data_IF_828618389843
#
_entry.id   IF_828618389843
#
_cell.length_a   1.000
_cell.length_b   1.000
_cell.length_c   1.000
_cell.angle_alpha   90.00
_cell.angle_beta   90.00
_cell.angle_gamma   90.00
#
_symmetry.space_group_name_H-M   'P 1'
#
loop_
_entity.id
_entity.type
_entity.pdbx_description
1 polymer ?
#
# COMPACT_ATOMS: atom_id res chain seq x y z
N UNK A 1 21.80 23.68 -15.03
CA UNK A 1 22.32 22.29 -15.08
C UNK A 1 21.78 21.21 -15.28
N UNK A 2 21.57 21.05 -16.96
CA UNK A 2 21.13 19.86 -17.31
C UNK A 2 21.57 18.42 -16.60
N UNK A 3 21.06 18.07 -15.58
CA UNK A 3 21.43 16.64 -14.77
C UNK A 3 21.21 15.56 -15.99
N UNK A 4 21.53 15.28 -16.57
CA UNK A 4 21.83 13.22 -17.51
C UNK A 4 21.72 12.36 -16.19
N UNK A 5 19.75 12.46 -15.89
CA UNK A 5 19.44 11.54 -15.64
C UNK A 5 18.78 9.78 -16.11
N UNK A 6 19.57 10.60 -17.40
CA UNK A 6 18.85 9.86 -18.44
C UNK A 6 19.97 8.19 -17.71
N UNK A 7 19.09 6.97 -17.81
CA UNK A 7 19.47 5.65 -17.64
C UNK A 7 20.15 5.25 -16.27
N UNK A 8 20.04 5.31 -15.11
CA UNK A 8 20.13 4.84 -14.28
C UNK A 8 19.36 3.51 -14.45
N UNK A 9 18.21 2.82 -14.89
CA UNK A 9 17.97 1.64 -14.96
C UNK A 9 18.00 1.41 -16.47
N UNK A 10 19.12 0.31 -16.22
CA UNK A 10 18.99 -0.64 -16.59
C UNK A 10 17.57 -1.69 -16.95
N UNK A 11 17.61 -2.49 -17.76
CA UNK A 11 16.47 -3.31 -18.07
C UNK A 11 16.64 -4.61 -16.96
N UNK A 12 17.63 -4.80 -16.22
CA UNK A 12 18.07 -6.03 -15.56
C UNK A 12 18.39 -5.97 -14.45
N UNK A 13 17.90 -4.55 -13.95
CA UNK A 13 18.18 -4.82 -12.22
C UNK A 13 17.66 -5.94 -11.63
N UNK A 14 18.07 -7.15 -10.66
CA UNK A 14 17.44 -8.14 -9.99
C UNK A 14 16.51 -7.24 -9.11
N UNK A 15 15.69 -7.84 -8.69
CA UNK A 15 14.64 -8.24 -7.49
C UNK A 15 15.37 -8.63 -6.25
N UNK A 16 14.82 -7.73 -5.60
CA UNK A 16 14.88 -7.83 -4.22
C UNK A 16 14.24 -9.17 -3.76
N UNK A 17 14.69 -10.07 -2.84
CA UNK A 17 14.47 -11.39 -2.74
C UNK A 17 14.42 -11.11 -1.02
N UNK A 18 12.88 -11.68 -0.46
CA UNK A 18 12.67 -11.79 0.54
C UNK A 18 12.24 -13.13 1.38
N UNK A 19 12.90 -13.52 1.73
CA UNK A 19 12.78 -15.20 2.40
C UNK A 19 12.09 -15.03 3.77
N UNK A 20 10.83 -15.79 3.46
CA UNK A 20 10.48 -16.07 4.97
C UNK A 20 10.66 -17.51 5.28
N UNK A 21 11.09 -17.74 6.60
CA UNK A 21 11.36 -18.69 7.29
C UNK A 21 10.60 -19.21 8.90
N UNK A 22 10.18 -20.65 8.34
CA UNK A 22 9.79 -20.69 9.98
C UNK A 22 10.79 -21.98 9.91
N UNK A 23 11.18 -21.37 11.65
CA UNK A 23 12.72 -22.03 12.19
C UNK A 23 13.78 -22.05 11.40
N UNK A 24 14.44 -23.10 11.32
CA UNK A 24 15.42 -23.51 10.18
C UNK A 24 15.31 -23.57 8.51
N UNK A 25 13.57 -23.72 8.51
CA UNK A 25 13.20 -24.36 6.91
C UNK A 25 13.49 -23.12 6.38
N UNK A 26 13.37 -22.85 4.71
CA UNK A 26 12.40 -21.95 4.31
C UNK A 26 11.20 -22.08 3.57
N UNK A 27 10.16 -21.69 4.45
CA UNK A 27 8.79 -21.43 4.25
C UNK A 27 8.22 -20.95 2.74
N UNK A 28 8.74 -19.73 1.92
CA UNK A 28 8.25 -18.97 0.82
C UNK A 28 9.63 -18.30 0.71
N UNK A 29 9.76 -17.79 -0.73
CA UNK A 29 10.57 -17.03 -1.47
C UNK A 29 9.90 -16.07 -2.45
N UNK A 30 9.77 -14.73 -1.65
CA UNK A 30 9.09 -13.61 -2.77
C UNK A 30 10.31 -12.49 -3.37
N UNK A 31 9.77 -12.77 -4.69
CA UNK A 31 10.37 -11.97 -5.55
C UNK A 31 9.84 -10.07 -5.53
N UNK A 32 10.91 -8.94 -5.14
CA UNK A 32 10.01 -7.79 -5.04
C UNK A 32 10.62 -6.74 -5.98
N UNK A 33 9.79 -6.39 -6.74
CA UNK A 33 10.12 -5.15 -7.49
C UNK A 33 9.29 -3.70 -6.71
N UNK A 34 10.50 -2.50 -6.68
CA UNK A 34 10.40 -2.02 -5.80
C UNK A 34 10.80 -0.54 -6.50
N UNK A 35 10.37 0.39 -6.59
CA UNK A 35 10.21 1.97 -7.29
C UNK A 35 10.18 3.02 -5.98
N UNK A 36 10.86 4.26 -6.70
CA UNK A 36 11.19 4.68 -5.64
C UNK A 36 10.98 6.12 -7.01
N UNK A 37 9.87 6.90 -6.91
CA UNK A 37 9.85 7.83 -7.57
C UNK A 37 9.92 9.43 -7.39
N UNK A 38 10.23 10.49 -7.71
CA UNK A 38 9.83 11.77 -7.45
C UNK A 38 8.15 12.13 -8.11
N UNK A 39 8.27 13.92 -7.58
CA UNK A 39 6.66 14.21 -7.34
C UNK A 39 6.11 14.55 -8.95
N UNK A 40 7.46 14.44 -10.32
CA UNK A 40 6.93 13.93 -11.35
C UNK A 40 6.72 12.42 -12.33
N UNK A 41 6.96 12.02 -11.07
CA UNK A 41 6.59 10.46 -11.47
C UNK A 41 8.07 10.23 -12.49
N UNK A 42 9.35 10.43 -12.03
CA UNK A 42 10.47 9.55 -12.68
C UNK A 42 10.44 9.04 -12.00
N UNK A 43 10.96 7.71 -12.50
CA UNK A 43 11.59 6.78 -11.74
C UNK A 43 13.60 7.61 -10.45
N UNK A 44 13.77 7.81 -9.94
CA UNK A 44 14.60 8.06 -9.03
C UNK A 44 15.90 6.28 -8.44
N UNK A 45 14.95 5.60 -8.33
CA UNK A 45 15.75 4.25 -7.68
C UNK A 45 14.67 3.00 -7.72
N UNK A 46 15.23 1.92 -8.59
CA UNK A 46 14.42 0.92 -8.42
C UNK A 46 15.21 -0.22 -8.38
N UNK A 47 14.34 -1.26 -8.03
CA UNK A 47 15.09 -2.86 -7.84
C UNK A 47 14.01 -4.04 -8.79
N UNK A 48 14.47 -4.36 -9.51
CA UNK A 48 14.12 -5.13 -10.46
C UNK A 48 12.94 -4.25 -11.63
N UNK A 49 12.10 -4.90 -12.34
CA UNK A 49 11.70 -3.89 -13.17
C UNK A 49 10.80 -3.10 -12.83
N UNK A 50 10.55 -1.95 -13.13
CA UNK A 50 9.88 -0.41 -12.54
C UNK A 50 8.44 -0.47 -12.96
N UNK A 51 8.46 -1.34 -14.49
CA UNK A 51 7.23 -1.20 -15.20
C UNK A 51 6.29 -2.87 -15.13
N UNK A 52 7.06 -3.75 -13.86
CA UNK A 52 6.08 -4.47 -13.36
C UNK A 52 5.01 -4.56 -13.24
N UNK A 53 4.12 -5.21 -13.99
CA UNK A 53 2.62 -5.04 -13.55
C UNK A 53 1.89 -6.00 -13.06
N UNK A 54 1.30 -5.90 -11.62
CA UNK A 54 0.48 -6.59 -10.27
C UNK A 54 -0.62 -5.69 -9.91
N UNK A 55 -1.18 -6.55 -9.80
CA UNK A 55 -2.45 -6.40 -8.60
C UNK A 55 -2.07 -5.57 -7.55
N UNK A 56 -2.71 -4.24 -7.26
CA UNK A 56 -2.55 -3.43 -6.16
C UNK A 56 -3.37 -4.19 -4.81
N UNK A 57 -3.99 -5.03 -5.49
CA UNK A 57 -4.80 -5.82 -4.04
C UNK A 57 -4.92 -4.83 -2.50
N UNK A 58 -5.33 -5.23 -1.30
CA UNK A 58 -5.02 -4.38 -0.32
C UNK A 58 -4.01 -3.29 -0.08
N UNK A 59 -2.92 -3.43 -0.77
CA UNK A 59 -2.61 -2.05 -0.78
C UNK A 59 -2.95 -0.65 -1.25
N UNK A 60 -4.07 -0.70 -1.73
CA UNK A 60 -4.42 0.67 -2.15
C UNK A 60 -5.34 1.31 -1.16
N UNK A 61 -5.88 0.22 -0.41
CA UNK A 61 -6.55 1.35 1.04
C UNK A 61 -6.42 1.94 1.70
N UNK A 62 -5.09 2.41 1.75
CA UNK A 62 -4.41 3.57 2.46
C UNK A 62 -4.92 4.94 1.58
N UNK A 63 -5.02 4.42 0.15
CA UNK A 63 -5.34 5.82 -0.79
C UNK A 63 -6.47 5.56 -0.89
N UNK A 64 -7.76 4.83 -0.36
CA UNK A 64 -8.43 4.80 -0.90
C UNK A 64 -9.69 5.61 0.33
N UNK A 65 -8.85 5.52 1.40
CA UNK A 65 -9.09 6.37 2.55
C UNK A 65 -9.24 8.21 2.56
N UNK A 66 -7.96 8.15 1.60
CA UNK A 66 -8.05 9.48 1.20
C UNK A 66 -8.95 10.29 1.26
N UNK A 67 -9.86 10.37 0.41
CA UNK A 67 -11.23 11.51 0.12
C UNK A 67 -12.27 10.83 1.42
N UNK A 68 -12.02 10.46 1.87
CA UNK A 68 -12.65 10.02 3.28
C UNK A 68 -12.67 11.01 4.54
N UNK A 69 -10.99 10.71 4.68
CA UNK A 69 -10.39 11.99 5.70
C UNK A 69 -10.41 13.61 5.03
N UNK A 70 -10.33 13.53 4.04
CA UNK A 70 -10.12 14.86 3.20
C UNK A 70 -11.41 15.17 2.84
N UNK A 71 -12.64 15.00 3.51
CA UNK A 71 -13.95 15.25 2.96
C UNK A 71 -14.24 15.93 4.47
N UNK A 72 -13.57 16.00 6.07
CA UNK A 72 -14.20 15.80 6.54
C UNK A 72 -15.04 15.01 7.10
N UNK A 73 -15.50 13.89 6.26
CA UNK A 73 -16.59 12.82 7.24
C UNK A 73 -15.78 12.04 8.27
N UNK A 74 -14.52 11.94 8.34
CA UNK A 74 -13.57 11.17 9.52
C UNK A 74 -13.82 12.01 11.07
N UNK A 75 -13.93 13.35 10.53
CA UNK A 75 -14.31 14.47 11.59
C UNK A 75 -15.55 14.33 12.53
N UNK A 76 -16.33 13.93 11.57
CA UNK A 76 -18.08 13.36 12.48
C UNK A 76 -18.43 12.37 12.56
N UNK A 77 -16.80 11.31 13.00
CA UNK A 77 -17.34 10.37 13.63
C UNK A 77 -16.37 10.23 14.69
N UNK A 78 -15.97 11.59 15.30
CA UNK A 78 -14.81 11.76 16.45
C UNK A 78 -13.14 11.42 16.10
N UNK A 79 -13.12 11.60 14.73
CA UNK A 79 -12.03 11.09 14.33
C UNK A 79 -10.45 10.39 15.11
N UNK A 80 -11.33 9.14 15.54
CA UNK A 80 -10.62 7.92 15.95
C UNK A 80 -9.66 7.69 15.21
N UNK A 81 -8.41 7.25 15.19
CA UNK A 81 -7.80 7.06 14.81
C UNK A 81 -7.89 4.85 14.36
N UNK A 82 -8.79 4.58 15.19
CA UNK A 82 -8.93 3.41 15.07
C UNK A 82 -9.61 3.14 13.99
N UNK A 83 -11.04 3.92 14.03
CA UNK A 83 -11.61 3.82 12.63
C UNK A 83 -11.15 4.64 11.25
N UNK A 84 -10.31 4.80 11.78
CA UNK A 84 -9.00 5.79 10.47
C UNK A 84 -8.69 4.42 10.12
N UNK A 85 -7.57 3.90 11.11
CA UNK A 85 -7.03 2.28 10.55
C UNK A 85 -7.75 1.20 10.06
N UNK A 86 -9.14 1.23 11.00
CA UNK A 86 -10.54 0.07 10.30
C UNK A 86 -10.16 0.70 8.14
N UNK A 87 -10.79 1.34 8.66
CA UNK A 87 -11.15 1.88 6.89
C UNK A 87 -9.91 1.68 6.63
N UNK A 88 -8.58 1.62 6.58
CA UNK A 88 -7.55 1.10 5.63
C UNK A 88 -6.85 0.09 5.82
N UNK A 89 -7.99 -0.82 6.34
CA UNK A 89 -7.86 -2.42 6.91
C UNK A 89 -8.37 -3.32 5.49
N UNK A 90 -7.97 -4.46 5.35
CA UNK A 90 -8.78 -5.43 4.62
C UNK A 90 -9.74 -6.11 6.20
N UNK A 91 -11.05 -5.79 5.45
CA UNK A 91 -11.75 -6.43 6.65
C UNK A 91 -12.80 -7.59 6.04
N UNK A 92 -12.80 -8.33 6.57
CA UNK A 92 -13.97 -9.97 6.60
C UNK A 92 -15.10 -8.88 7.66
N UNK A 93 -15.90 -8.79 7.25
CA UNK A 93 -17.30 -8.12 8.28
C UNK A 93 -17.58 -9.32 8.88
N UNK A 94 -17.34 -9.85 9.77
CA UNK A 94 -17.79 -10.75 10.88
C UNK A 94 -19.84 -10.03 11.43
N UNK A 95 -20.08 -10.75 11.39
CA UNK A 95 -21.47 -10.17 12.44
C UNK A 95 -21.53 -9.61 13.58
N UNK A 96 -20.35 -9.79 13.99
CA UNK A 96 -20.36 -8.99 15.41
C UNK A 96 -19.59 -7.25 15.05
N UNK A 97 -19.34 -7.15 13.82
CA UNK A 97 -18.68 -6.10 12.99
C UNK A 97 -20.12 -5.13 12.62
N UNK A 98 -20.78 -5.75 12.39
CA UNK A 98 -22.47 -5.04 11.97
C UNK A 98 -22.92 -4.03 12.68
N UNK A 99 -22.88 -4.43 14.28
CA UNK A 99 -23.70 -3.79 15.31
C UNK A 99 -22.77 -1.82 15.28
N UNK A 100 -21.34 -2.30 15.09
CA UNK A 100 -20.70 -0.76 15.37
C UNK A 100 -20.49 -0.23 14.28
N UNK A 101 -20.38 -1.17 12.62
CA UNK A 101 -20.95 0.00 11.30
C UNK A 101 -22.48 0.44 11.41
N UNK A 102 -23.13 -0.01 11.75
CA UNK A 102 -24.28 0.35 11.77
C UNK A 102 -24.36 1.82 12.45
N UNK A 103 -23.46 1.30 13.74
CA UNK A 103 -23.96 2.79 14.81
C UNK A 103 -22.95 3.83 14.34
N UNK A 104 -22.14 3.82 13.49
CA UNK A 104 -20.72 4.59 12.41
C UNK A 104 -21.87 5.87 11.15
N UNK A 105 -22.77 4.62 10.83
CA UNK A 105 -23.56 5.34 9.69
C UNK A 105 -24.86 5.47 9.74
N UNK A 106 -25.07 5.46 11.05
CA UNK A 106 -26.52 6.02 11.49
C UNK A 106 -27.86 5.20 10.85
N UNK A 107 -27.55 4.15 10.68
CA UNK A 107 -28.89 3.18 10.17
C UNK A 107 -28.85 1.83 11.03
#
# INVERSE_FOLDING_TARGET
>A
MSSNFKNLYTSNNPPIEATLMRGSNIESIHKIHAVISDKKGRVVMCAGNPEYKSFIRSALKPFQAIPFVSSGAASKINNDLKSIALACGSQWIKTSFKGSLQNLMGI
#
